data_IF_016825881840
#
_entry.id   IF_016825881840
#
_cell.length_a   1.000
_cell.length_b   1.000
_cell.length_c   1.000
_cell.angle_alpha   90.00
_cell.angle_beta   90.00
_cell.angle_gamma   90.00
#
_symmetry.space_group_name_H-M   'P 1'
#
loop_
_entity.id
_entity.type
_entity.pdbx_description
1 polymer ?
#
# COMPACT_ATOMS: atom_id res chain seq x y z
N UNK A 1 29.39 27.60 -1.59
CA UNK A 1 28.49 27.17 -1.31
C UNK A 1 28.08 25.64 -1.96
N UNK A 2 27.44 24.76 -0.89
CA UNK A 2 27.26 23.15 -1.68
C UNK A 2 26.93 22.68 -2.66
N UNK A 3 27.33 22.06 -3.88
CA UNK A 3 26.45 22.04 -5.06
C UNK A 3 25.40 21.77 -4.67
N UNK A 4 24.42 21.84 -5.29
CA UNK A 4 22.89 22.03 -5.16
C UNK A 4 22.66 20.14 -5.48
N UNK A 5 23.56 19.68 -6.46
CA UNK A 5 23.08 18.30 -6.67
C UNK A 5 23.82 17.13 -5.44
N UNK A 6 23.92 17.75 -4.08
CA UNK A 6 24.34 17.31 -3.11
C UNK A 6 22.99 16.59 -1.97
N UNK A 7 22.06 16.63 -2.65
CA UNK A 7 21.10 15.99 -2.03
C UNK A 7 20.87 15.07 -2.55
N UNK A 8 20.43 14.18 -1.20
CA UNK A 8 20.41 12.73 -1.22
C UNK A 8 18.96 12.69 -2.06
N UNK A 9 19.24 11.28 -2.68
CA UNK A 9 17.92 10.76 -3.83
C UNK A 9 17.16 10.26 -2.49
N UNK A 10 15.87 10.19 -3.57
CA UNK A 10 14.56 9.26 -2.72
C UNK A 10 15.08 7.67 -2.95
N UNK A 11 14.57 7.05 -1.71
CA UNK A 11 14.98 5.59 -1.66
C UNK A 11 13.62 4.97 -1.29
N UNK A 12 13.02 3.53 -1.81
CA UNK A 12 12.71 2.70 -1.16
C UNK A 12 13.51 1.34 -0.94
N UNK A 13 13.58 1.17 0.81
CA UNK A 13 14.33 0.69 0.96
C UNK A 13 13.98 -1.01 1.43
N UNK A 14 12.69 -1.39 0.84
CA UNK A 14 12.10 -2.96 0.42
C UNK A 14 13.27 -3.84 0.02
N UNK A 15 12.87 -5.08 -0.12
CA UNK A 15 13.67 -6.05 -0.77
C UNK A 15 13.30 -6.07 -2.20
N UNK A 16 11.77 -5.98 -2.96
CA UNK A 16 10.90 -6.02 -3.66
C UNK A 16 10.11 -4.97 -3.94
N UNK A 17 9.27 -4.61 -4.90
CA UNK A 17 8.56 -3.67 -4.86
C UNK A 17 7.91 -2.82 -6.03
N UNK A 18 7.14 -2.18 -6.35
CA UNK A 18 7.38 -1.00 -7.37
C UNK A 18 7.51 0.53 -6.65
N UNK A 19 8.14 1.39 -7.72
CA UNK A 19 8.45 2.58 -7.29
C UNK A 19 8.06 3.42 -8.62
N UNK A 20 7.70 4.83 -8.10
CA UNK A 20 7.60 5.58 -9.19
C UNK A 20 8.68 6.91 -8.61
N UNK A 21 9.38 7.43 -10.03
CA UNK A 21 9.93 8.77 -9.45
C UNK A 21 10.42 9.07 -11.04
N UNK A 22 10.71 10.60 -10.36
CA UNK A 22 10.89 12.00 -11.57
C UNK A 22 12.43 11.61 -11.66
N UNK A 23 12.92 10.78 -13.05
CA UNK A 23 14.14 10.74 -13.08
C UNK A 23 14.93 12.21 -13.82
N UNK A 24 13.99 13.33 -14.46
CA UNK A 24 14.97 14.37 -14.42
C UNK A 24 14.92 15.25 -13.25
N UNK A 25 14.62 14.75 -11.92
CA UNK A 25 15.29 15.23 -10.65
C UNK A 25 15.61 14.01 -9.96
N UNK A 26 16.95 15.16 -9.05
CA UNK A 26 18.02 14.34 -8.54
C UNK A 26 19.27 13.77 -8.92
N UNK A 27 19.52 14.19 -10.30
CA UNK A 27 20.30 13.76 -11.09
C UNK A 27 20.42 11.97 -11.56
N UNK A 28 18.74 11.73 -12.17
CA UNK A 28 18.10 10.96 -12.38
C UNK A 28 18.57 9.27 -11.28
N UNK A 29 18.81 9.97 -10.41
CA UNK A 29 19.20 9.01 -9.08
C UNK A 29 17.93 8.72 -8.22
N UNK A 30 17.99 6.98 -7.88
CA UNK A 30 16.83 6.24 -7.01
C UNK A 30 17.55 5.23 -6.28
N UNK A 31 17.37 5.25 -4.96
CA UNK A 31 17.66 4.31 -4.16
C UNK A 31 16.53 3.40 -4.24
N UNK A 32 16.90 1.42 -4.75
CA UNK A 32 16.31 0.72 -3.72
C UNK A 32 17.13 -0.01 -3.17
N UNK A 33 16.72 -0.48 -1.89
CA UNK A 33 16.64 -1.54 -1.00
C UNK A 33 17.80 -0.96 0.31
N UNK A 34 18.57 -1.55 0.61
CA UNK A 34 19.21 -0.61 2.19
C UNK A 34 19.85 -1.47 2.49
N UNK A 35 21.17 -0.77 3.53
CA UNK A 35 22.53 -1.19 3.71
C UNK A 35 23.36 -1.65 2.90
N UNK A 36 23.77 -2.99 2.87
CA UNK A 36 24.79 -3.80 1.79
C UNK A 36 24.52 -4.06 0.72
N UNK A 37 22.66 -4.05 0.68
CA UNK A 37 22.53 -4.36 -0.38
C UNK A 37 21.35 -3.74 -1.51
N UNK A 38 22.17 -2.45 -1.16
CA UNK A 38 21.20 -1.35 -1.73
C UNK A 38 21.67 -1.06 -3.12
N UNK A 39 21.01 -0.19 -3.87
CA UNK A 39 21.50 -0.36 -5.55
C UNK A 39 20.94 1.16 -5.53
N UNK A 40 21.96 2.62 -5.71
CA UNK A 40 21.88 3.95 -5.98
C UNK A 40 21.34 3.52 -7.43
N UNK A 41 20.60 3.75 -7.83
CA UNK A 41 20.57 3.83 -9.54
C UNK A 41 20.45 4.78 -10.57
N UNK A 42 20.89 5.16 -12.16
CA UNK A 42 21.10 6.12 -12.12
C UNK A 42 20.15 6.70 -13.54
N UNK A 43 19.26 7.06 -14.20
CA UNK A 43 18.68 6.79 -15.31
C UNK A 43 18.57 8.38 -16.07
N UNK A 44 18.19 7.83 -17.49
CA UNK A 44 18.01 9.16 -17.95
C UNK A 44 17.24 9.13 -19.40
N UNK A 45 16.66 9.84 -19.84
CA UNK A 45 15.69 9.86 -21.10
C UNK A 45 15.96 9.14 -22.20
N UNK A 46 15.59 8.10 -23.21
CA UNK A 46 16.19 7.72 -24.22
C UNK A 46 15.37 7.23 -25.25
N UNK A 47 14.15 8.65 -24.86
CA UNK A 47 12.94 8.42 -25.93
C UNK A 47 11.65 7.67 -25.32
N UNK A 48 10.84 8.16 -25.94
CA UNK A 48 9.08 7.21 -24.84
C UNK A 48 9.27 5.81 -24.75
N UNK A 49 9.27 4.90 -23.93
CA UNK A 49 8.81 3.96 -23.35
C UNK A 49 10.55 3.34 -23.50
N UNK A 50 11.60 3.88 -22.94
CA UNK A 50 12.50 3.71 -22.87
C UNK A 50 13.72 4.94 -21.87
N UNK A 51 14.21 3.93 -21.18
CA UNK A 51 14.89 4.90 -20.43
C UNK A 51 16.28 4.22 -20.45
N UNK A 52 17.61 5.31 -20.76
CA UNK A 52 19.20 4.78 -20.35
C UNK A 52 19.32 4.32 -18.83
N UNK A 53 19.91 3.12 -18.44
CA UNK A 53 20.56 2.65 -16.83
C UNK A 53 22.10 2.91 -17.18
N UNK A 54 22.32 3.54 -15.92
CA UNK A 54 24.13 3.60 -15.79
C UNK A 54 24.61 2.94 -14.69
N UNK A 55 25.79 2.63 -15.05
CA UNK A 55 26.51 2.04 -13.60
C UNK A 55 27.56 3.11 -12.92
N UNK A 56 27.45 4.26 -13.26
CA UNK A 56 28.13 5.12 -12.89
C UNK A 56 27.92 5.42 -11.56
N UNK A 57 26.78 5.88 -10.33
CA UNK A 57 26.91 5.58 -9.44
C UNK A 57 27.96 4.50 -8.67
N UNK A 58 28.31 5.06 -7.48
CA UNK A 58 30.12 4.15 -6.81
C UNK A 58 29.10 2.88 -6.15
N UNK A 59 28.05 2.99 -6.17
CA UNK A 59 27.28 1.81 -5.56
C UNK A 59 27.13 0.04 -6.84
N UNK A 60 27.52 0.63 -7.64
CA UNK A 60 26.90 -0.35 -9.02
C UNK A 60 28.19 -0.83 -9.66
N UNK A 61 28.39 -2.13 -9.54
CA UNK A 61 29.87 -2.57 -9.91
C UNK A 61 29.61 -2.72 -11.91
N UNK A 62 28.33 -3.20 -12.27
CA UNK A 62 27.39 -3.50 -13.64
C UNK A 62 25.88 -3.57 -13.40
N UNK A 63 25.52 -3.25 -15.11
CA UNK A 63 24.04 -3.43 -15.78
C UNK A 63 23.95 -4.20 -17.16
N UNK A 64 23.53 -5.02 -16.76
CA UNK A 64 22.68 -5.98 -17.96
C UNK A 64 21.44 -5.72 -18.30
N UNK A 65 20.93 -6.61 -19.57
CA UNK A 65 19.32 -6.46 -19.52
C UNK A 65 19.41 -8.36 -19.84
N UNK A 66 18.46 -8.46 -18.90
CA UNK A 66 18.05 -9.77 -19.38
C UNK A 66 17.26 -10.43 -20.25
N UNK A 67 18.15 -10.90 -20.98
CA UNK A 67 17.20 -11.52 -22.28
C UNK A 67 16.44 -12.93 -22.78
N UNK A 68 15.32 -12.70 -23.44
CA UNK A 68 14.21 -14.23 -23.45
C UNK A 68 13.50 -14.43 -22.01
N UNK A 69 13.46 -13.17 -21.02
CA UNK A 69 11.99 -13.16 -20.07
C UNK A 69 11.43 -12.01 -20.12
N UNK A 70 10.61 -12.60 -19.83
CA UNK A 70 9.19 -11.19 -19.29
C UNK A 70 8.53 -11.11 -18.34
N UNK A 71 8.80 -11.22 -17.41
CA UNK A 71 8.90 -11.31 -15.80
C UNK A 71 10.63 -11.47 -15.07
N UNK A 72 9.77 -10.78 -13.89
CA UNK A 72 11.32 -11.42 -12.70
C UNK A 72 11.38 -12.23 -12.47
N UNK A 73 10.48 -13.28 -12.15
CA UNK A 73 9.98 -14.59 -11.42
C UNK A 73 11.23 -15.90 -12.55
N UNK A 74 11.66 -15.05 -14.10
CA UNK A 74 11.91 -15.66 -15.07
C UNK A 74 13.85 -15.77 -14.89
N UNK A 75 13.98 -14.79 -14.34
CA UNK A 75 15.08 -14.54 -14.16
C UNK A 75 16.21 -15.12 -13.19
N UNK A 76 16.70 -16.68 -14.03
CA UNK A 76 17.44 -17.67 -13.34
C UNK A 76 19.02 -17.67 -13.25
N UNK A 77 19.89 -18.12 -12.33
CA UNK A 77 20.93 -17.87 -12.33
C UNK A 77 21.81 -18.04 -13.96
N UNK A 78 20.67 -19.20 -14.74
CA UNK A 78 21.93 -19.29 -16.16
C UNK A 78 21.66 -17.53 -16.62
N UNK A 79 20.82 -17.33 -16.88
CA UNK A 79 20.12 -16.20 -17.60
C UNK A 79 21.22 -15.05 -17.03
N UNK A 80 21.23 -14.53 -15.82
CA UNK A 80 21.97 -13.96 -15.00
C UNK A 80 23.82 -14.28 -15.76
N UNK A 81 24.25 -15.91 -15.65
CA UNK A 81 25.36 -15.82 -15.93
C UNK A 81 26.04 -15.37 -17.49
N UNK A 82 24.76 -15.47 -18.24
CA UNK A 82 24.99 -15.27 -20.23
C UNK A 82 24.77 -13.27 -20.09
N UNK A 83 24.29 -12.92 -19.21
CA UNK A 83 24.14 -11.66 -19.27
C UNK A 83 25.31 -10.82 -19.25
N UNK A 84 25.27 -9.75 -20.16
CA UNK A 84 26.58 -8.93 -20.83
C UNK A 84 26.86 -7.98 -19.72
N UNK A 85 27.57 -7.27 -18.32
CA UNK A 85 27.37 -6.48 -17.77
C UNK A 85 28.77 -5.66 -17.70
N UNK A 86 29.82 -5.57 -19.19
CA UNK A 86 30.52 -4.64 -19.27
C UNK A 86 29.96 -3.76 -20.39
N UNK A 87 28.73 -3.27 -20.49
CA UNK A 87 28.76 -1.56 -20.46
C UNK A 87 28.60 -0.98 -19.35
N UNK A 88 28.83 0.23 -19.64
CA UNK A 88 28.39 1.15 -18.99
C UNK A 88 26.85 1.52 -18.48
N UNK A 89 26.66 1.56 -19.45
CA UNK A 89 25.34 1.81 -19.59
C UNK A 89 24.22 0.65 -20.61
N UNK A 90 22.89 0.46 -20.35
CA UNK A 90 22.05 -0.17 -21.24
C UNK A 90 20.94 0.21 -21.09
N UNK A 91 20.10 -0.40 -22.18
CA UNK A 91 19.22 0.81 -22.48
C UNK A 91 17.40 -0.24 -22.52
N UNK A 92 17.16 -0.44 -21.29
CA UNK A 92 15.64 -1.13 -20.97
C UNK A 92 14.71 -0.21 -21.71
N UNK A 93 13.60 -1.02 -22.33
CA UNK A 93 12.62 -0.17 -22.97
C UNK A 93 11.65 -1.08 -21.95
N UNK A 94 10.04 -0.46 -21.52
CA UNK A 94 8.77 -0.93 -21.24
C UNK A 94 8.76 -2.04 -21.30
N UNK A 95 8.66 -3.27 -20.22
CA UNK A 95 8.39 -4.97 -20.33
C UNK A 95 9.64 -5.53 -20.28
N UNK A 96 10.92 -4.75 -20.65
CA UNK A 96 12.26 -5.73 -20.34
C UNK A 96 13.03 -5.23 -19.19
N UNK A 97 13.74 -6.49 -18.47
CA UNK A 97 14.42 -6.20 -17.32
C UNK A 97 15.74 -6.31 -17.28
N UNK A 98 16.33 -5.19 -16.67
CA UNK A 98 17.50 -4.73 -16.20
C UNK A 98 18.31 -5.33 -15.28
N UNK A 99 19.57 -5.90 -15.18
CA UNK A 99 19.96 -6.49 -13.86
C UNK A 99 21.43 -6.03 -13.73
N UNK A 100 21.56 -5.78 -12.49
CA UNK A 100 22.44 -4.92 -11.81
C UNK A 100 22.80 -6.07 -10.75
N UNK A 101 23.99 -5.41 -10.62
CA UNK A 101 25.28 -6.05 -9.40
C UNK A 101 25.87 -4.99 -8.93
N UNK A 102 26.03 -5.00 -7.84
CA UNK A 102 26.51 -4.08 -6.44
C UNK A 102 27.83 -4.26 -6.64
N UNK A 103 28.58 -3.24 -5.85
CA UNK A 103 30.12 -3.79 -5.50
C UNK A 103 30.41 -4.50 -4.23
N UNK A 104 29.25 -4.78 -3.18
CA UNK A 104 28.80 -5.72 -2.38
C UNK A 104 28.29 -7.47 -2.52
N UNK A 105 28.41 -7.39 -4.09
CA UNK A 105 27.88 -8.71 -4.73
C UNK A 105 26.53 -9.23 -5.07
N UNK A 106 25.38 -8.34 -4.31
CA UNK A 106 24.09 -8.33 -4.48
C UNK A 106 23.90 -8.29 -5.93
N UNK A 107 23.06 -9.08 -6.06
CA UNK A 107 21.84 -8.57 -7.41
C UNK A 107 20.79 -8.02 -7.41
N UNK A 108 19.95 -7.49 -8.22
CA UNK A 108 18.72 -6.69 -8.28
C UNK A 108 18.32 -7.31 -9.58
N UNK A 109 17.13 -7.69 -9.92
CA UNK A 109 16.16 -7.16 -11.10
C UNK A 109 15.18 -6.57 -10.79
N UNK A 110 15.22 -5.73 -12.38
CA UNK A 110 14.12 -4.71 -11.90
C UNK A 110 13.56 -4.51 -13.64
N UNK A 111 12.43 -4.73 -13.50
CA UNK A 111 11.13 -4.66 -14.74
C UNK A 111 11.34 -3.01 -14.79
N UNK A 112 11.14 -2.80 -16.07
CA UNK A 112 10.60 -0.93 -16.37
C UNK A 112 9.19 -1.35 -16.82
N UNK A 113 8.19 -0.69 -16.30
CA UNK A 113 6.95 -0.87 -16.34
C UNK A 113 6.27 0.64 -17.30
N UNK A 114 6.90 1.68 -16.97
CA UNK A 114 6.42 2.92 -17.63
C UNK A 114 7.54 3.91 -17.79
N UNK A 115 7.49 4.28 -19.06
CA UNK A 115 8.68 5.39 -18.98
C UNK A 115 7.82 6.70 -19.96
N UNK A 116 7.36 7.96 -18.76
CA UNK A 116 7.14 9.37 -19.26
C UNK A 116 8.19 10.24 -20.04
N UNK A 117 7.69 10.39 -20.92
CA UNK A 117 9.03 11.93 -21.51
C UNK A 117 7.84 12.87 -22.04
N UNK A 118 8.46 14.09 -21.07
CA UNK A 118 7.70 15.06 -21.16
C UNK A 118 8.86 16.73 -21.38
N UNK A 119 8.05 17.71 -22.24
CA UNK A 119 9.04 18.71 -22.36
C UNK A 119 9.05 19.72 -20.96
N UNK A 120 7.59 18.85 -19.59
CA UNK A 120 7.69 19.63 -18.22
C UNK A 120 8.45 18.76 -17.90
N UNK A 121 9.40 18.80 -16.89
CA UNK A 121 10.13 18.08 -15.74
C UNK A 121 9.38 17.29 -15.11
N UNK A 122 7.31 17.42 -14.83
CA UNK A 122 6.87 16.66 -13.98
C UNK A 122 6.26 15.45 -14.35
N UNK A 123 6.70 15.20 -15.88
CA UNK A 123 6.21 13.93 -16.93
C UNK A 123 7.34 13.38 -17.18
N UNK A 124 8.63 13.56 -16.58
CA UNK A 124 9.55 12.67 -17.20
C UNK A 124 9.81 12.20 -15.85
N UNK A 125 8.78 10.69 -15.65
CA UNK A 125 8.66 9.81 -14.35
C UNK A 125 9.20 8.57 -15.01
N UNK A 126 9.85 7.51 -14.34
CA UNK A 126 9.94 6.27 -14.79
C UNK A 126 9.38 5.57 -13.48
N UNK A 127 8.25 4.47 -13.82
CA UNK A 127 7.80 3.39 -12.84
C UNK A 127 8.76 1.97 -13.16
N UNK A 128 9.25 1.37 -12.08
CA UNK A 128 9.73 0.04 -12.22
C UNK A 128 9.03 -0.67 -10.97
N UNK A 129 9.34 -1.91 -11.47
CA UNK A 129 9.28 -2.70 -10.74
C UNK A 129 10.35 -3.65 -10.17
N UNK A 130 10.89 -3.72 -8.62
CA UNK A 130 12.22 -4.29 -8.20
C UNK A 130 11.99 -5.43 -7.68
N UNK A 131 13.18 -6.17 -7.48
CA UNK A 131 13.67 -7.20 -6.40
C UNK A 131 14.78 -7.52 -6.46
N UNK A 132 15.40 -7.37 -5.10
CA UNK A 132 16.85 -7.94 -4.42
C UNK A 132 16.59 -9.34 -3.97
N UNK A 133 18.15 -9.81 -4.59
CA UNK A 133 18.58 -11.08 -3.74
C UNK A 133 19.70 -10.27 -2.56
N UNK A 134 18.63 -10.67 -1.46
CA UNK A 134 19.38 -10.50 0.29
C UNK A 134 20.52 -11.02 0.43
N UNK A 135 20.60 -12.44 -0.15
CA UNK A 135 21.38 -13.32 0.23
C UNK A 135 22.58 -13.71 -0.80
N UNK A 136 22.78 -12.73 -1.54
CA UNK A 136 23.45 -12.54 -3.01
C UNK A 136 23.33 -14.29 -4.02
N UNK A 137 22.13 -14.45 -4.34
CA UNK A 137 21.63 -14.81 -5.01
C UNK A 137 21.50 -14.43 -5.96
N UNK A 138 21.75 -15.37 -7.69
CA UNK A 138 21.53 -14.86 -8.59
C UNK A 138 20.15 -15.58 -9.54
N UNK A 139 19.14 -16.23 -8.59
CA UNK A 139 18.02 -16.73 -8.72
C UNK A 139 16.68 -15.93 -8.42
N UNK A 140 16.13 -15.49 -9.30
CA UNK A 140 14.54 -14.61 -9.10
C UNK A 140 13.55 -15.48 -8.86
N UNK A 141 13.41 -16.50 -9.17
CA UNK A 141 12.10 -17.86 -9.37
C UNK A 141 11.62 -17.50 -8.15
N UNK A 142 11.91 -17.46 -7.10
CA UNK A 142 10.95 -17.24 -5.54
C UNK A 142 10.53 -15.71 -5.60
N UNK A 143 10.38 -15.02 -6.83
CA UNK A 143 9.65 -13.60 -6.52
C UNK A 143 8.79 -13.72 -7.85
N UNK A 144 8.43 -15.26 -8.43
CA UNK A 144 7.33 -15.35 -9.66
C UNK A 144 5.74 -15.24 -8.73
N UNK A 145 6.07 -16.13 -7.48
CA UNK A 145 4.65 -16.12 -6.57
C UNK A 145 4.85 -14.58 -5.68
N UNK A 146 5.45 -14.40 -5.21
CA UNK A 146 5.49 -12.69 -4.39
C UNK A 146 5.24 -11.83 -5.23
N UNK A 147 4.96 -11.33 -6.78
CA UNK A 147 4.23 -10.46 -7.12
C UNK A 147 2.86 -10.63 -7.23
N UNK A 148 2.84 -12.25 -7.86
CA UNK A 148 1.38 -12.31 -7.87
C UNK A 148 0.74 -12.49 -6.79
N UNK A 149 1.16 -13.10 -5.77
CA UNK A 149 0.51 -13.08 -4.12
C UNK A 149 -0.09 -11.58 -3.93
N UNK A 150 1.07 -10.71 -4.15
CA UNK A 150 0.86 -9.30 -3.45
C UNK A 150 -0.21 -8.39 -4.29
N UNK A 151 -0.10 -8.66 -5.81
CA UNK A 151 -1.09 -8.35 -6.91
C UNK A 151 -2.74 -9.00 -5.79
N UNK A 152 -2.84 -10.32 -5.65
CA UNK A 152 -4.02 -10.44 -5.35
C UNK A 152 -4.39 -10.16 -3.88
N UNK A 153 -3.17 -10.52 -3.12
CA UNK A 153 -3.55 -9.62 -1.72
C UNK A 153 -4.04 -7.89 -1.93
N UNK A 154 -3.30 -6.43 -2.84
CA UNK A 154 -4.50 -5.70 -3.16
C UNK A 154 -5.88 -5.84 -3.75
N UNK A 155 -5.72 -6.97 -4.35
CA UNK A 155 -7.44 -7.45 -4.92
C UNK A 155 -8.33 -7.21 -4.16
N UNK A 156 -7.66 -8.08 -2.71
CA UNK A 156 -8.77 -8.50 -1.33
C UNK A 156 -8.42 -7.38 -0.94
N UNK A 157 -7.57 -6.51 -0.63
CA UNK A 157 -8.00 -4.92 0.43
C UNK A 157 -8.54 -4.32 -0.17
N UNK A 158 -8.59 -3.95 -1.88
CA UNK A 158 -9.81 -3.22 -2.47
C UNK A 158 -11.52 -3.75 -2.44
N UNK A 159 -11.44 -5.18 -2.26
CA UNK A 159 -12.46 -5.52 -1.93
C UNK A 159 -13.13 -5.47 -1.16
N UNK A 160 -12.09 -5.80 0.03
CA UNK A 160 -12.85 -5.70 1.67
C UNK A 160 -13.14 -4.37 2.01
N UNK A 161 -12.37 -3.06 1.35
CA UNK A 161 -12.56 -1.60 1.67
C UNK A 161 -14.12 -1.23 1.02
N UNK A 162 -14.29 -1.74 -0.15
CA UNK A 162 -15.80 -1.54 -1.36
C UNK A 162 -16.44 -2.37 0.07
N UNK A 163 -16.39 -3.75 0.79
CA UNK A 163 -17.45 -4.20 1.26
C UNK A 163 -18.13 -3.84 2.61
N UNK A 164 -17.00 -3.22 3.66
CA UNK A 164 -17.15 -2.35 4.54
C UNK A 164 -17.78 -0.93 4.37
N UNK A 165 -17.27 -0.10 3.01
CA UNK A 165 -17.73 0.94 2.47
C UNK A 165 -19.25 0.79 2.89
N UNK A 166 -19.75 -0.71 1.77
CA UNK A 166 -21.33 -0.76 1.81
C UNK A 166 -21.50 -1.09 2.64
N UNK A 167 -21.02 -1.55 3.87
CA UNK A 167 -21.72 -1.86 5.20
C UNK A 167 -22.33 -0.99 5.94
N UNK A 168 -21.02 0.43 6.23
CA UNK A 168 -21.34 1.61 6.75
C UNK A 168 -22.66 2.61 6.11
N UNK A 169 -22.53 2.38 5.01
CA UNK A 169 -23.93 2.54 4.22
C UNK A 169 -24.92 2.18 4.48
N UNK A 170 -25.31 1.07 5.07
CA UNK A 170 -26.10 0.24 4.99
C UNK A 170 -26.73 0.40 6.43
N UNK A 171 -26.31 0.90 7.43
CA UNK A 171 -26.09 0.82 9.17
C UNK A 171 -27.48 2.66 9.03
N UNK A 172 -28.27 2.53 9.82
CA UNK A 172 -28.82 3.85 10.70
C UNK A 172 -27.68 4.80 11.61
N UNK A 173 -27.97 6.07 11.24
CA UNK A 173 -27.10 6.62 12.18
C UNK A 173 -27.92 7.50 13.01
N UNK A 174 -27.59 8.08 14.38
CA UNK A 174 -28.08 8.71 15.06
C UNK A 174 -27.66 10.34 14.85
N UNK A 175 -28.63 11.18 14.37
CA UNK A 175 -28.27 12.65 14.14
C UNK A 175 -27.54 13.15 16.09
N UNK A 176 -26.31 14.01 15.20
CA UNK A 176 -26.02 14.28 16.29
C UNK A 176 -26.66 15.83 17.30
N UNK A 177 -27.10 15.01 18.18
CA UNK A 177 -28.00 16.13 18.77
C UNK A 177 -26.84 17.18 19.29
N UNK A 178 -26.46 18.80 18.58
CA UNK A 178 -25.94 19.62 19.60
C UNK A 178 -26.30 19.64 20.87
N UNK A 179 -25.04 19.88 21.64
CA UNK A 179 -25.07 20.15 22.86
C UNK A 179 -25.62 21.70 23.04
N UNK A 180 -27.39 22.23 23.33
CA UNK A 180 -26.95 22.88 23.96
C UNK A 180 -28.50 22.79 24.83
N UNK A 181 -28.31 22.65 26.52
CA UNK A 181 -29.32 22.92 27.05
C UNK A 181 -30.06 21.41 27.47
N UNK A 182 -29.33 20.93 28.52
CA UNK A 182 -30.20 20.47 29.28
C UNK A 182 -29.61 20.23 31.12
N UNK A 183 -29.67 21.06 31.77
CA UNK A 183 -29.48 20.46 33.04
C UNK A 183 -30.87 19.98 33.44
N UNK A 184 -30.07 19.09 33.99
CA UNK A 184 -30.99 17.62 34.32
C UNK A 184 -30.02 16.83 35.18
N UNK A 185 -30.56 16.99 36.37
CA UNK A 185 -29.86 15.99 37.39
C UNK A 185 -30.80 14.56 37.92
N UNK A 186 -30.28 13.48 36.62
CA UNK A 186 -30.90 12.43 36.38
C UNK A 186 -30.18 11.63 36.10
N UNK A 187 -28.99 10.69 37.00
CA UNK A 187 -28.06 9.39 35.96
C UNK A 187 -28.71 8.65 35.48
N UNK A 188 -29.58 8.28 34.58
CA UNK A 188 -29.95 7.12 33.46
C UNK A 188 -29.96 7.81 32.35
N UNK A 189 -28.62 7.86 31.62
CA UNK A 189 -27.96 8.24 29.87
C UNK A 189 -28.50 7.02 29.28
N UNK A 190 -30.00 7.00 28.41
CA UNK A 190 -30.61 5.69 27.72
C UNK A 190 -29.45 5.35 26.87
N UNK A 191 -29.36 3.96 26.87
CA UNK A 191 -28.35 3.28 25.87
C UNK A 191 -28.22 4.31 24.22
N UNK A 192 -27.18 4.23 24.00
CA UNK A 192 -27.12 4.96 23.23
C UNK A 192 -27.78 4.16 21.82
N UNK A 193 -28.76 5.01 20.84
CA UNK A 193 -29.49 4.14 20.09
C UNK A 193 -28.70 3.44 18.70
N UNK A 194 -28.00 4.33 18.34
CA UNK A 194 -26.89 3.72 17.77
C UNK A 194 -25.71 3.54 18.11
N UNK A 195 -24.78 3.10 16.91
CA UNK A 195 -23.49 2.29 17.31
C UNK A 195 -22.51 3.15 17.54
N UNK A 196 -22.64 3.91 16.09
CA UNK A 196 -21.81 5.28 16.00
C UNK A 196 -22.14 6.52 15.52
N UNK A 197 -21.65 7.72 15.43
CA UNK A 197 -22.11 8.81 14.96
C UNK A 197 -21.90 9.57 13.52
N UNK A 198 -23.11 10.08 12.88
CA UNK A 198 -22.41 10.50 11.73
C UNK A 198 -21.14 11.22 11.37
N UNK A 199 -20.23 12.00 12.45
CA UNK A 199 -18.61 12.16 12.40
C UNK A 199 -17.90 10.93 11.97
N UNK A 200 -18.40 10.22 12.96
CA UNK A 200 -17.35 8.37 13.04
C UNK A 200 -17.72 7.76 11.33
N UNK A 201 -18.79 8.12 11.11
CA UNK A 201 -18.87 7.58 9.69
C UNK A 201 -18.13 8.09 8.71
N UNK A 202 -18.33 9.34 8.67
CA UNK A 202 -17.69 10.32 7.84
C UNK A 202 -15.76 10.03 8.02
N UNK A 203 -15.80 9.83 9.13
CA UNK A 203 -14.22 9.76 9.40
C UNK A 203 -13.40 8.03 8.88
N UNK A 204 -14.35 7.68 8.72
CA UNK A 204 -14.21 5.70 8.69
C UNK A 204 -14.58 5.63 7.08
N UNK A 205 -15.17 6.27 6.31
CA UNK A 205 -15.46 6.36 4.76
C UNK A 205 -13.76 7.12 4.31
N UNK A 206 -13.58 8.36 4.29
CA UNK A 206 -12.61 8.96 4.58
C UNK A 206 -11.00 7.95 4.76
N UNK A 207 -11.36 7.42 6.03
CA UNK A 207 -10.29 6.29 6.03
C UNK A 207 -10.37 5.31 4.87
N UNK A 208 -11.30 4.37 4.74
CA UNK A 208 -11.38 3.63 3.91
C UNK A 208 -10.98 4.30 2.30
N UNK A 209 -11.29 5.35 2.04
CA UNK A 209 -10.50 6.22 0.56
C UNK A 209 -9.72 6.29 0.45
N UNK A 210 -8.51 6.75 2.10
CA UNK A 210 -7.77 6.98 1.94
C UNK A 210 -7.08 5.18 1.69
N UNK A 211 -7.68 3.97 2.45
CA UNK A 211 -6.76 2.90 1.72
C UNK A 211 -6.68 2.58 0.37
N UNK A 212 -8.14 2.74 -0.61
CA UNK A 212 -7.97 2.91 -1.67
C UNK A 212 -6.95 3.40 -2.40
N UNK A 213 -7.21 4.77 -2.25
CA UNK A 213 -5.96 5.73 -3.08
C UNK A 213 -4.56 4.90 -3.03
N UNK A 214 -4.32 4.88 -1.57
CA UNK A 214 -2.74 4.51 -1.37
C UNK A 214 -2.28 2.68 -2.16
N UNK A 215 -3.93 1.75 -2.04
CA UNK A 215 -3.38 0.46 -2.50
C UNK A 215 -3.07 0.63 -4.13
N UNK A 216 -3.78 1.73 -4.97
CA UNK A 216 -4.03 2.37 -6.10
C UNK A 216 -2.23 2.85 -6.87
N UNK A 217 -1.55 3.53 -5.85
CA UNK A 217 -0.33 4.18 -5.70
C UNK A 217 0.88 2.70 -6.10
N UNK A 218 1.81 3.45 -7.01
CA UNK A 218 3.05 2.34 -7.19
C UNK A 218 3.88 3.11 -6.06
N UNK A 219 3.89 3.46 -4.92
CA UNK A 219 4.38 3.57 -3.52
C UNK A 219 3.20 4.33 -2.05
N UNK A 220 2.97 3.42 -1.89
CA UNK A 220 2.18 3.36 -0.67
C UNK A 220 2.78 4.37 0.69
N UNK A 221 1.68 4.73 1.04
CA UNK A 221 2.47 5.15 2.63
C UNK A 221 2.14 4.71 3.63
N UNK A 222 3.00 3.80 3.94
CA UNK A 222 2.79 2.83 5.38
C UNK A 222 2.18 3.81 6.47
N UNK A 223 2.57 5.52 6.72
CA UNK A 223 1.86 6.16 8.23
C UNK A 223 0.59 6.24 7.58
N UNK A 224 -0.06 6.64 6.11
CA UNK A 224 -1.03 6.89 6.12
C UNK A 224 -2.27 5.61 6.45
N UNK A 225 -1.55 4.82 5.56
CA UNK A 225 -2.04 3.33 5.69
C UNK A 225 -2.33 2.81 7.53
N UNK A 226 -1.58 2.96 7.86
CA UNK A 226 -1.75 2.92 9.63
C UNK A 226 -2.55 4.01 10.02
N UNK A 227 -2.50 5.05 9.69
CA UNK A 227 -3.59 6.13 10.40
C UNK A 227 -5.18 5.93 10.16
N UNK A 228 -5.19 5.32 8.97
CA UNK A 228 -6.39 4.85 8.21
C UNK A 228 -6.99 3.57 8.99
N UNK A 229 -6.01 2.64 9.38
CA UNK A 229 -6.68 1.75 10.31
C UNK A 229 -6.73 1.71 11.41
N UNK A 230 -6.16 2.55 12.23
CA UNK A 230 -6.33 3.39 13.47
C UNK A 230 -7.79 3.68 13.87
N UNK A 231 -8.03 4.81 12.51
CA UNK A 231 -9.32 5.14 12.37
C UNK A 231 -10.59 4.15 12.44
N UNK A 232 -10.48 3.31 11.23
CA UNK A 232 -11.26 1.78 11.29
C UNK A 232 -11.51 1.12 12.74
N UNK A 233 -10.46 0.94 13.30
CA UNK A 233 -9.92 -0.14 14.27
C UNK A 233 -10.60 0.32 15.62
N UNK A 234 -10.43 1.98 15.44
CA UNK A 234 -11.62 2.58 16.48
C UNK A 234 -13.61 2.54 16.60
N UNK A 235 -13.51 2.27 15.31
CA UNK A 235 -15.07 2.16 14.77
C UNK A 235 -15.42 1.09 15.01
N UNK A 236 -14.66 -0.10 14.27
CA UNK A 236 -15.02 -1.30 15.11
C UNK A 236 -15.06 -1.53 16.11
N UNK A 237 -14.37 -1.09 17.03
CA UNK A 237 -14.65 -1.11 18.83
C UNK A 237 -15.77 -0.57 19.64
N UNK A 238 -16.30 0.41 18.66
CA UNK A 238 -17.16 1.22 19.33
C UNK A 238 -18.48 0.15 18.73
N UNK A 239 -18.62 -0.09 17.74
CA UNK A 239 -19.47 -1.41 17.05
C UNK A 239 -19.47 -2.80 18.13
N UNK A 240 -18.20 -3.08 18.16
CA UNK A 240 -18.37 -4.23 18.78
C UNK A 240 -18.93 -4.39 20.60
N UNK A 241 -18.49 -2.95 21.11
CA UNK A 241 -19.16 -2.72 22.02
C UNK A 241 -20.51 -2.49 21.90
N UNK A 242 -21.25 -1.81 21.64
CA UNK A 242 -22.45 -1.43 21.27
C UNK A 242 -23.81 -2.59 20.90
N UNK A 243 -23.05 -4.02 20.58
CA UNK A 243 -23.33 -5.03 19.78
C UNK A 243 -23.63 -5.46 21.27
N UNK A 244 -22.40 -5.59 21.94
CA UNK A 244 -22.44 -6.73 23.33
C UNK A 244 -24.02 -5.89 24.23
N UNK A 245 -23.38 -4.50 24.36
CA UNK A 245 -24.39 -3.97 25.01
C UNK A 245 -26.03 -4.15 25.11
N UNK A 246 -26.77 -4.29 23.43
CA UNK A 246 -27.54 -4.64 23.17
C UNK A 246 -27.87 -6.31 23.52
N UNK A 247 -26.96 -7.08 23.32
CA UNK A 247 -27.16 -8.68 23.22
C UNK A 247 -27.58 -8.41 24.79
N UNK A 248 -26.70 -8.29 25.67
CA UNK A 248 -26.83 -7.91 27.13
C UNK A 248 -28.31 -7.65 27.51
N UNK A 249 -28.89 -6.82 27.18
CA UNK A 249 -30.17 -6.32 26.94
C UNK A 249 -31.27 -6.78 26.67
N UNK A 250 -30.90 -7.62 25.41
CA UNK A 250 -32.22 -8.55 24.68
C UNK A 250 -32.16 -9.64 26.12
N UNK A 251 -31.08 -10.01 26.45
CA UNK A 251 -31.19 -11.21 27.29
C UNK A 251 -31.82 -10.86 28.86
N UNK A 252 -31.99 -9.86 29.35
CA UNK A 252 -32.88 -9.23 30.16
C UNK A 252 -34.39 -8.73 29.96
N UNK A 253 -34.24 -8.45 28.85
CA UNK A 253 -35.34 -7.65 28.58
C UNK A 253 -36.76 -8.46 27.39
N UNK A 254 -35.78 -10.28 27.28
CA UNK A 254 -36.78 -11.15 26.73
C UNK A 254 -38.24 -11.24 27.89
N UNK A 255 -37.70 -10.83 29.00
CA UNK A 255 -38.56 -11.08 30.42
C UNK A 255 -39.66 -9.81 30.60
N UNK A 256 -39.74 -8.90 29.18
CA UNK A 256 -41.05 -7.86 30.15
C UNK A 256 -41.57 -7.29 29.16
N UNK A 257 -41.39 -6.73 28.00
CA UNK A 257 -41.88 -5.80 26.95
C UNK A 257 -41.41 -5.79 25.55
N UNK A 258 -42.26 -5.41 24.35
CA UNK A 258 -42.04 -5.43 23.21
C UNK A 258 -41.62 -4.32 22.72
N UNK A 259 -41.45 -3.03 23.51
CA UNK A 259 -40.98 -1.82 22.84
C UNK A 259 -39.70 -1.73 21.76
N UNK A 260 -38.76 -2.30 22.49
CA UNK A 260 -37.20 -2.16 21.88
C UNK A 260 -37.03 -2.54 20.34
N UNK A 261 -38.07 -2.83 19.43
CA UNK A 261 -37.72 -4.12 18.50
C UNK A 261 -36.86 -3.58 17.35
N UNK A 262 -37.04 -2.07 17.25
CA UNK A 262 -35.91 -1.55 16.76
C UNK A 262 -34.93 -1.63 16.36
N UNK A 263 -33.67 -1.57 17.39
CA UNK A 263 -32.63 -0.98 18.30
C UNK A 263 -32.14 -2.85 18.07
N UNK A 264 -33.03 -4.02 18.24
CA UNK A 264 -32.93 -5.36 18.06
C UNK A 264 -32.54 -5.63 16.79
N UNK A 265 -33.46 -5.11 15.96
CA UNK A 265 -33.72 -5.40 13.95
C UNK A 265 -33.05 -4.70 13.75
N UNK A 266 -31.92 -3.95 14.10
CA UNK A 266 -30.35 -3.44 13.39
C UNK A 266 -29.32 -4.25 13.77
N UNK A 267 -29.14 -5.57 14.78
CA UNK A 267 -27.83 -5.85 15.54
C UNK A 267 -27.69 -6.89 13.90
N UNK A 268 -27.87 -7.56 13.35
CA UNK A 268 -27.29 -7.92 11.86
C UNK A 268 -27.01 -6.70 10.90
N UNK A 269 -27.25 -5.90 10.65
CA UNK A 269 -26.73 -4.57 9.57
C UNK A 269 -25.52 -4.65 11.07
N UNK A 270 -25.23 -4.09 11.71
CA UNK A 270 -24.02 -3.61 12.60
C UNK A 270 -23.04 -5.07 12.97
N UNK A 271 -23.32 -5.98 13.27
CA UNK A 271 -22.51 -7.22 12.87
C UNK A 271 -22.34 -7.14 11.67
N UNK A 272 -22.98 -7.23 10.45
CA UNK A 272 -22.02 -7.13 8.86
C UNK A 272 -21.03 -5.77 9.01
N UNK A 273 -21.36 -4.94 9.63
CA UNK A 273 -20.35 -3.54 9.84
C UNK A 273 -19.03 -3.91 10.45
N UNK A 274 -19.29 -4.77 11.59
CA UNK A 274 -17.67 -5.52 12.64
C UNK A 274 -17.22 -6.41 11.84
N UNK A 275 -17.68 -7.33 10.98
CA UNK A 275 -17.49 -7.95 10.46
C UNK A 275 -16.56 -7.74 9.35
N UNK A 276 -17.36 -6.74 8.44
CA UNK A 276 -16.30 -6.29 7.21
C UNK A 276 -15.30 -5.14 7.21
N UNK A 277 -15.39 -4.59 8.48
CA UNK A 277 -14.17 -3.91 9.24
C UNK A 277 -13.03 -4.70 9.70
N UNK A 278 -12.97 -5.52 10.87
CA UNK A 278 -12.28 -6.48 10.91
C UNK A 278 -11.31 -7.35 9.92
N UNK A 279 -12.46 -7.86 8.56
CA UNK A 279 -11.90 -8.48 7.54
C UNK A 279 -11.11 -7.48 6.71
N UNK A 280 -11.60 -6.49 6.39
CA UNK A 280 -10.85 -4.44 6.15
C UNK A 280 -9.35 -4.77 6.96
N UNK A 281 -9.50 -4.91 8.48
CA UNK A 281 -8.29 -4.94 9.35
C UNK A 281 -7.22 -5.61 9.29
N UNK A 282 -7.47 -7.16 8.84
CA UNK A 282 -6.71 -8.54 8.83
C UNK A 282 -6.13 -8.03 7.61
N UNK A 283 -6.71 -7.93 6.47
CA UNK A 283 -5.99 -7.57 5.16
C UNK A 283 -5.20 -6.56 4.89
N UNK A 284 -5.56 -5.58 5.76
CA UNK A 284 -4.52 -4.43 5.55
C UNK A 284 -3.24 -4.53 6.56
N UNK A 285 -3.47 -4.98 7.61
CA UNK A 285 -2.25 -5.67 8.51
C UNK A 285 -0.97 -6.30 7.54
N UNK A 286 -1.54 -7.04 6.79
CA UNK A 286 -1.05 -8.05 5.58
C UNK A 286 -0.41 -7.19 4.85
N UNK A 287 -1.04 -6.55 3.97
CA UNK A 287 -0.67 -5.47 3.17
C UNK A 287 0.71 -4.57 3.89
N UNK A 288 0.80 -4.12 5.08
CA UNK A 288 1.18 -2.93 5.49
C UNK A 288 2.67 -3.92 5.74
N UNK A 289 2.89 -5.42 6.01
CA UNK A 289 4.13 -5.48 6.34
C UNK A 289 3.69 -5.65 8.13
#
# INVERSE_FOLDING_TARGET
MPKLNSVQPPKDERPMGEATFNYASYDGRFVIGAASWAFETRWSSAGQGSAHLYNDPAGIEGVAIAEDVATIGQVTPKVVAAADFTSRTRTPRVGQIALLRNTSGFFAAVELLEVGHSSLPSGNVIRLRFAIQTDRSSDFSPFASAFDDRQALIGQLLAAATDAERAIHAVPIGQGIGSSDFIGIGHNQPPDEFAITEDDRTKTLAAIATIRQESATGSPSTSRLRAAGQTIARVAGMVAKWIGAKADIATEEFAKTVGKTAAIAAIPAWLMVQTTLTALMDILAKAIG
#
